data_IF_878139611721
#
_entry.id   IF_878139611721
#
_cell.length_a   1.000
_cell.length_b   1.000
_cell.length_c   1.000
_cell.angle_alpha   90.00
_cell.angle_beta   90.00
_cell.angle_gamma   90.00
#
_symmetry.space_group_name_H-M   'P 1'
#
loop_
_entity.id
_entity.type
_entity.pdbx_description
1 polymer ?
#
# COMPACT_ATOMS: atom_id res chain seq x y z
N UNK A 1 -22.98 13.28 -22.94
CA UNK A 1 -22.96 12.69 -22.04
C UNK A 1 -21.89 11.43 -22.28
N UNK A 2 -21.70 10.52 -21.61
CA UNK A 2 -21.18 9.34 -21.82
C UNK A 2 -19.36 9.31 -21.66
N UNK A 3 -18.74 8.74 -20.44
CA UNK A 3 -17.53 8.84 -19.99
C UNK A 3 -17.35 7.69 -18.66
N UNK A 4 -18.34 6.93 -18.58
CA UNK A 4 -18.60 5.97 -17.67
C UNK A 4 -17.22 5.50 -17.94
N UNK A 5 -16.06 5.86 -17.17
CA UNK A 5 -14.71 4.24 -17.35
C UNK A 5 -14.81 3.87 -15.82
N UNK A 6 -15.99 2.23 -16.10
CA UNK A 6 -15.79 1.55 -15.20
C UNK A 6 -14.53 0.40 -15.08
N UNK A 7 -13.97 0.52 -13.88
CA UNK A 7 -13.06 -0.55 -13.59
C UNK A 7 -13.62 -2.01 -14.18
N UNK A 8 -13.19 -2.62 -14.98
CA UNK A 8 -13.31 -3.73 -15.27
C UNK A 8 -13.84 -5.24 -13.97
N UNK A 9 -14.82 -5.34 -13.96
CA UNK A 9 -15.26 -6.09 -13.27
C UNK A 9 -14.84 -7.60 -13.80
N UNK A 10 -14.00 -8.36 -12.85
CA UNK A 10 -13.59 -9.29 -13.25
C UNK A 10 -14.65 -10.20 -13.11
N UNK A 11 -14.77 -10.14 -14.82
CA UNK A 11 -15.62 -11.17 -15.50
C UNK A 11 -15.58 -12.71 -15.66
N UNK A 12 -14.79 -12.87 -15.45
CA UNK A 12 -13.86 -14.38 -16.01
C UNK A 12 -13.46 -15.52 -14.66
N UNK A 13 -13.76 -14.88 -13.24
CA UNK A 13 -13.91 -15.59 -11.85
C UNK A 13 -14.79 -16.79 -12.06
N UNK A 14 -14.56 -18.26 -11.96
CA UNK A 14 -15.68 -18.58 -11.81
C UNK A 14 -16.14 -19.08 -10.26
N UNK A 15 -17.34 -19.46 -10.22
CA UNK A 15 -18.00 -19.25 -8.89
C UNK A 15 -17.62 -19.70 -7.79
N UNK A 16 -16.39 -20.69 -8.07
CA UNK A 16 -15.74 -21.63 -7.31
C UNK A 16 -14.12 -21.76 -6.86
N UNK A 17 -13.62 -20.33 -7.51
CA UNK A 17 -12.51 -20.09 -7.48
C UNK A 17 -12.33 -18.49 -6.93
N UNK A 18 -11.92 -18.59 -5.55
CA UNK A 18 -11.55 -17.61 -4.71
C UNK A 18 -10.43 -16.90 -4.81
N UNK A 19 -10.43 -15.60 -5.08
CA UNK A 19 -9.16 -14.97 -5.42
C UNK A 19 -8.68 -14.24 -3.28
N UNK A 20 -7.47 -14.81 -3.19
CA UNK A 20 -6.56 -14.95 -2.39
C UNK A 20 -5.08 -13.93 -2.37
N UNK A 21 -4.84 -13.43 -1.28
CA UNK A 21 -3.97 -12.81 -1.00
C UNK A 21 -2.60 -13.62 -0.43
N UNK A 22 -2.16 -14.09 -1.33
CA UNK A 22 -1.23 -15.15 -0.57
C UNK A 22 0.09 -14.97 0.10
N UNK A 23 0.52 -13.95 -0.02
CA UNK A 23 1.92 -12.58 0.72
C UNK A 23 1.76 -11.44 0.07
N UNK A 24 2.26 -10.81 1.58
CA UNK A 24 2.97 -9.08 0.99
C UNK A 24 4.50 -8.96 1.20
N UNK A 25 4.88 -8.03 1.02
CA UNK A 25 6.25 -7.46 0.90
C UNK A 25 6.20 -5.93 0.69
N UNK A 26 7.21 -5.78 1.29
CA UNK A 26 7.61 -4.11 0.56
C UNK A 26 8.72 -3.33 1.49
N UNK A 27 9.00 -2.35 1.64
CA UNK A 27 9.91 -1.14 2.00
C UNK A 27 8.66 -0.08 2.62
N UNK A 28 8.96 0.45 3.56
CA UNK A 28 7.57 1.19 4.11
C UNK A 28 8.43 2.52 5.01
N UNK A 29 7.78 3.74 4.77
CA UNK A 29 8.54 4.60 5.37
C UNK A 29 8.91 4.20 6.54
N UNK A 30 9.82 4.78 7.36
CA UNK A 30 10.71 4.15 8.62
C UNK A 30 10.14 2.61 8.88
N UNK A 31 10.48 2.01 7.56
CA UNK A 31 10.52 0.08 8.16
C UNK A 31 10.73 -0.80 6.85
N UNK A 32 11.80 -1.42 7.00
CA UNK A 32 13.19 -1.78 5.92
C UNK A 32 12.14 -3.40 5.66
N UNK A 33 11.26 -3.69 6.32
CA UNK A 33 10.37 -5.03 5.87
C UNK A 33 8.89 -5.17 6.60
N UNK A 34 8.75 -6.27 6.95
CA UNK A 34 6.78 -5.86 7.00
C UNK A 34 6.76 -6.62 8.71
N UNK A 35 8.00 -7.15 9.18
CA UNK A 35 8.47 -7.58 11.15
C UNK A 35 8.15 -5.72 11.59
N UNK A 36 9.22 -4.74 10.98
CA UNK A 36 9.29 -3.42 11.37
C UNK A 36 7.95 -2.83 11.20
N UNK A 37 6.86 -2.73 10.17
CA UNK A 37 5.85 -2.20 9.88
C UNK A 37 5.00 -3.02 10.54
N UNK A 38 4.83 -3.85 11.08
CA UNK A 38 3.97 -4.87 12.02
C UNK A 38 4.23 -4.33 13.33
N UNK A 39 5.25 -4.17 14.15
CA UNK A 39 5.43 -3.39 15.07
C UNK A 39 5.21 -1.97 15.47
N UNK A 40 5.54 -1.06 14.05
CA UNK A 40 5.58 0.29 14.33
C UNK A 40 3.38 0.81 14.20
N UNK A 41 2.82 0.48 13.14
CA UNK A 41 1.40 0.04 13.26
C UNK A 41 0.92 -0.35 14.21
N UNK A 42 1.38 -1.58 15.03
CA UNK A 42 0.50 -2.00 16.23
C UNK A 42 0.55 -1.01 17.50
N UNK A 43 2.49 -0.41 17.43
CA UNK A 43 2.11 0.53 18.83
C UNK A 43 1.86 1.93 17.92
N UNK A 44 0.99 2.04 17.24
CA UNK A 44 0.25 3.57 16.68
C UNK A 44 1.85 4.78 16.31
N UNK A 45 2.88 4.38 16.08
CA UNK A 45 3.91 5.60 15.56
C UNK A 45 3.57 6.03 14.25
N UNK A 46 3.41 7.42 14.47
CA UNK A 46 3.67 8.08 13.42
C UNK A 46 5.43 8.20 12.08
N UNK A 47 5.30 7.04 11.24
CA UNK A 47 6.47 7.14 10.17
C UNK A 47 6.35 7.96 9.45
N UNK A 48 5.54 8.97 9.25
CA UNK A 48 6.05 10.00 8.15
C UNK A 48 7.11 11.14 8.82
N UNK A 49 8.13 10.76 7.94
CA UNK A 49 8.87 12.38 8.23
C UNK A 49 8.93 13.20 7.88
N UNK A 50 8.86 14.54 8.63
CA UNK A 50 9.10 15.72 8.45
C UNK A 50 10.28 16.12 7.27
N UNK A 51 11.05 15.36 7.63
CA UNK A 51 12.48 15.90 6.59
C UNK A 51 12.36 14.86 5.36
N UNK A 52 11.89 15.43 4.73
CA UNK A 52 11.25 14.50 3.23
C UNK A 52 13.16 14.76 2.56
N UNK A 53 14.13 13.87 3.12
CA UNK A 53 15.20 14.23 2.45
C UNK A 53 15.34 13.79 1.01
N UNK A 54 14.43 13.59 0.45
CA UNK A 54 14.20 13.36 -1.24
C UNK A 54 14.33 14.75 -1.72
N UNK A 55 14.13 15.92 -1.86
CA UNK A 55 14.55 17.21 -2.18
C UNK A 55 14.76 18.00 -0.99
N UNK A 56 15.97 19.13 -1.40
CA UNK A 56 16.05 20.07 -0.73
C UNK A 56 15.14 21.28 -0.68
N UNK A 57 14.30 21.31 -0.23
CA UNK A 57 13.53 22.48 0.17
C UNK A 57 14.42 23.93 -0.38
N UNK A 58 13.70 24.75 -1.20
CA UNK A 58 14.90 25.69 -1.11
C UNK A 58 14.36 26.77 -0.33
N UNK A 59 15.39 27.87 -0.06
CA UNK A 59 15.22 29.00 1.09
C UNK A 59 14.65 29.88 0.27
#
# INVERSE_FOLDING_TARGET
MDGKETCKSWENIDSGEEIVISGIAGRFPNSDNMNELRENLFNKIDLVRADHSRWKMGN
#
